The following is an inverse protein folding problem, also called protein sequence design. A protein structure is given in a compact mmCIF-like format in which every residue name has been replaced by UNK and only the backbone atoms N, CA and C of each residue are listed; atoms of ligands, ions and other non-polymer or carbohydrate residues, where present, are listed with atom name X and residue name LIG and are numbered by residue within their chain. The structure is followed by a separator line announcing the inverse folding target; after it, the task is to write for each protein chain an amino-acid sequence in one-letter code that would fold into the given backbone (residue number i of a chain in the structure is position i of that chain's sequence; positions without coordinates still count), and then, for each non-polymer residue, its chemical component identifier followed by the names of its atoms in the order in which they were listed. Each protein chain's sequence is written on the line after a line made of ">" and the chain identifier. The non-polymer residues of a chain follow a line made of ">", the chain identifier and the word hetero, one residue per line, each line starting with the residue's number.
data_IF_245836456415
#
_entry.id   IF_245836456415
#
_cell.length_a   1.000
_cell.length_b   1.000
_cell.length_c   1.000
_cell.angle_alpha   90.00
_cell.angle_beta   90.00
_cell.angle_gamma   90.00
#
_symmetry.space_group_name_H-M   'P 1'
#
loop_
_entity.id
_entity.type
_entity.pdbx_description
1 polymer ?
#
# COMPACT_ATOMS: atom_id res chain seq x y z
N UNK A 1 53.10 7.21 14.10
CA UNK A 1 52.13 6.17 13.49
C UNK A 1 51.08 6.63 12.80
N UNK A 2 51.44 7.72 11.89
CA UNK A 2 50.06 8.52 10.76
C UNK A 2 49.03 7.79 10.65
N UNK A 3 48.20 8.26 10.90
CA UNK A 3 46.95 7.61 10.31
C UNK A 3 46.33 8.79 9.59
N UNK A 4 46.42 8.17 8.19
CA UNK A 4 45.73 9.14 7.19
C UNK A 4 44.50 8.62 6.92
N UNK A 5 43.57 9.97 7.18
CA UNK A 5 42.57 10.09 7.46
C UNK A 5 42.26 10.03 5.53
N UNK A 6 41.56 9.12 4.67
CA UNK A 6 41.17 9.04 3.94
C UNK A 6 39.42 10.05 3.32
N UNK A 7 39.76 11.56 3.50
CA UNK A 7 38.48 11.98 2.58
C UNK A 7 38.24 11.44 1.12
N UNK A 8 36.68 10.37 1.40
CA UNK A 8 36.55 9.92 0.45
C UNK A 8 35.34 11.45 -0.22
N UNK A 9 36.07 11.83 -1.35
CA UNK A 9 35.37 11.91 -1.94
C UNK A 9 33.91 12.46 -1.79
N UNK A 10 32.77 13.13 -1.76
CA UNK A 10 31.58 12.93 -1.99
C UNK A 10 31.15 12.93 -3.74
N UNK A 11 30.52 11.49 -3.87
CA UNK A 11 30.16 11.44 -5.45
C UNK A 11 29.64 12.75 -6.08
N UNK A 12 30.23 12.72 -7.58
CA UNK A 12 29.98 14.43 -8.34
C UNK A 12 28.12 14.23 -8.03
N UNK A 13 27.53 15.16 -8.00
CA UNK A 13 26.35 15.63 -7.80
C UNK A 13 25.82 15.48 -9.54
N UNK A 14 24.69 14.69 -9.38
CA UNK A 14 24.07 14.51 -11.14
C UNK A 14 23.72 15.36 -11.49
N UNK A 15 23.91 15.21 -12.97
CA UNK A 15 23.84 16.21 -13.61
C UNK A 15 22.38 16.79 -14.09
N UNK A 16 21.72 18.02 -13.74
CA UNK A 16 20.82 18.17 -13.94
C UNK A 16 19.38 17.44 -15.05
N UNK A 17 20.49 17.49 -16.01
CA UNK A 17 19.25 16.92 -17.19
C UNK A 17 19.18 15.57 -17.11
N UNK A 18 20.32 14.29 -16.42
CA UNK A 18 20.10 12.88 -16.33
C UNK A 18 19.25 13.47 -14.65
N UNK A 19 18.99 13.83 -14.07
CA UNK A 19 17.79 14.07 -13.33
C UNK A 19 16.51 14.12 -13.35
N UNK A 20 16.42 15.33 -14.48
CA UNK A 20 15.50 15.79 -15.10
C UNK A 20 14.84 14.50 -16.13
N UNK A 21 15.68 13.90 -16.94
CA UNK A 21 14.96 12.87 -17.87
C UNK A 21 15.04 11.51 -16.88
N UNK A 22 15.19 11.24 -15.87
CA UNK A 22 15.06 10.18 -14.89
C UNK A 22 13.35 10.55 -14.56
N UNK A 23 13.54 11.43 -14.21
CA UNK A 23 12.33 11.71 -13.61
C UNK A 23 11.12 12.16 -14.22
N UNK A 24 11.44 12.69 -15.53
CA UNK A 24 10.20 12.51 -16.53
C UNK A 24 9.82 11.49 -17.22
N UNK A 25 10.57 10.52 -17.27
CA UNK A 25 10.40 9.50 -17.67
C UNK A 25 9.67 8.56 -16.93
N UNK A 26 9.97 8.50 -15.46
CA UNK A 26 9.14 8.07 -14.31
C UNK A 26 7.63 8.60 -14.04
N UNK A 27 7.56 10.41 -14.40
CA UNK A 27 6.34 11.02 -14.39
C UNK A 27 5.56 10.61 -15.14
N UNK A 28 6.02 10.42 -16.96
CA UNK A 28 4.93 9.86 -17.39
C UNK A 28 4.67 8.23 -17.82
N UNK A 29 5.47 7.50 -17.03
CA UNK A 29 4.92 6.23 -17.07
C UNK A 29 4.15 6.39 -15.91
N UNK A 30 3.95 6.91 -14.54
CA UNK A 30 2.99 7.19 -13.23
C UNK A 30 1.68 7.65 -13.86
N UNK A 31 2.07 8.38 -15.19
CA UNK A 31 0.52 9.23 -15.59
C UNK A 31 0.18 7.88 -16.68
N UNK A 32 0.71 6.70 -17.13
CA UNK A 32 0.04 5.98 -17.62
C UNK A 32 0.58 5.88 -19.21
N UNK A 33 0.96 6.99 -19.28
CA UNK A 33 1.23 7.72 -20.83
C UNK A 33 2.12 7.14 -21.72
N UNK A 34 2.30 7.01 -23.07
CA UNK A 34 3.40 6.60 -24.14
C UNK A 34 4.03 7.97 -24.64
N UNK A 35 4.94 7.84 -24.64
CA UNK A 35 5.78 9.29 -25.81
C UNK A 35 5.26 9.91 -26.85
N UNK A 36 3.90 9.19 -27.26
CA UNK A 36 3.06 9.84 -27.85
C UNK A 36 1.78 10.23 -27.82
N UNK A 37 1.01 9.76 -26.67
CA UNK A 37 0.83 10.10 -25.79
C UNK A 37 0.98 11.05 -24.82
N UNK A 38 1.44 11.38 -24.24
CA UNK A 38 2.27 12.79 -23.48
C UNK A 38 2.21 13.85 -24.27
N UNK A 39 2.92 13.60 -26.29
CA UNK A 39 2.84 14.17 -26.83
C UNK A 39 1.87 14.97 -27.46
N UNK A 40 0.43 13.90 -27.10
CA UNK A 40 -0.79 14.48 -27.65
C UNK A 40 -1.23 15.56 -26.89
N UNK A 41 -1.71 15.10 -25.08
CA UNK A 41 -1.54 15.54 -23.99
C UNK A 41 -0.94 17.14 -23.84
N UNK A 42 0.14 17.16 -24.68
CA UNK A 42 0.62 18.38 -24.78
C UNK A 42 0.20 19.53 -25.69
N UNK A 43 -0.97 18.99 -26.52
CA UNK A 43 -1.15 19.51 -27.67
C UNK A 43 -0.54 20.02 -28.78
N UNK A 44 0.75 18.64 -28.53
CA UNK A 44 1.78 18.77 -29.92
C UNK A 44 2.75 19.71 -29.88
N UNK A 45 2.68 20.47 -28.48
CA UNK A 45 3.71 21.54 -28.08
C UNK A 45 4.89 21.21 -28.76
N UNK A 46 5.06 19.37 -28.39
CA UNK A 46 6.54 18.83 -27.85
C UNK A 46 6.65 17.81 -28.91
N UNK A 47 7.39 17.18 -30.02
CA UNK A 47 6.97 16.44 -30.31
C UNK A 47 7.46 14.51 -29.66
N UNK A 48 7.12 13.51 -30.02
CA UNK A 48 7.32 12.72 -29.02
C UNK A 48 9.62 12.46 -29.47
N UNK A 49 9.53 12.89 -30.30
CA UNK A 49 10.77 12.38 -31.18
C UNK A 49 11.77 13.60 -29.52
N UNK A 50 10.93 14.86 -29.68
CA UNK A 50 11.59 15.62 -28.77
C UNK A 50 11.27 15.28 -27.38
N UNK A 51 10.57 14.39 -26.43
CA UNK A 51 10.46 13.82 -25.43
C UNK A 51 11.29 12.68 -25.26
N UNK A 52 11.70 12.46 -26.12
CA UNK A 52 12.17 11.07 -26.29
C UNK A 52 13.83 11.60 -26.09
N UNK A 53 14.05 12.89 -26.74
CA UNK A 53 15.48 13.27 -26.11
C UNK A 53 15.97 14.14 -24.85
N UNK A 54 14.22 14.60 -24.19
CA UNK A 54 14.38 14.47 -22.65
C UNK A 54 14.64 13.61 -22.22
N UNK A 55 14.04 12.68 -22.19
CA UNK A 55 14.27 11.30 -21.15
C UNK A 55 15.73 10.76 -21.36
N UNK A 56 15.86 11.07 -22.50
CA UNK A 56 17.66 10.24 -22.37
C UNK A 56 18.51 11.62 -22.27
N UNK A 57 17.93 12.73 -21.71
CA UNK A 57 19.41 13.30 -20.99
C UNK A 57 19.68 14.18 -22.11
N UNK A 58 19.36 14.24 -23.39
CA UNK A 58 19.97 14.81 -24.33
C UNK A 58 19.55 16.32 -24.26
N UNK A 59 18.51 17.26 -23.89
CA UNK A 59 18.35 18.00 -23.92
C UNK A 59 17.28 18.60 -22.16
N UNK A 60 16.91 19.84 -22.09
CA UNK A 60 16.83 20.22 -21.11
C UNK A 60 15.55 21.22 -21.73
N UNK A 61 14.49 20.60 -20.83
CA UNK A 61 13.46 21.73 -20.81
C UNK A 61 13.55 23.28 -20.33
N UNK A 62 12.96 24.24 -21.22
CA UNK A 62 12.62 25.38 -20.12
C UNK A 62 11.65 25.81 -18.96
N UNK A 63 11.63 26.70 -18.83
CA UNK A 63 10.52 26.91 -17.28
C UNK A 63 9.36 27.07 -17.74
N UNK A 64 8.65 26.91 -19.48
CA UNK A 64 7.42 26.95 -19.59
C UNK A 64 6.78 25.80 -19.60
N UNK A 65 8.08 24.99 -20.44
CA UNK A 65 7.47 23.37 -20.64
C UNK A 65 7.43 22.28 -19.64
N UNK A 66 8.95 22.99 -18.71
CA UNK A 66 8.68 22.29 -16.95
C UNK A 66 7.00 22.59 -16.35
N UNK A 67 6.37 23.98 -16.35
CA UNK A 67 5.34 24.08 -16.26
C UNK A 67 4.54 23.12 -16.77
N UNK A 68 4.20 22.98 -17.62
CA UNK A 68 3.40 22.48 -18.84
C UNK A 68 3.39 21.12 -18.50
N UNK A 69 4.36 20.23 -18.23
CA UNK A 69 4.35 18.91 -18.13
C UNK A 69 4.18 18.48 -16.65
N UNK A 70 4.45 19.10 -15.94
CA UNK A 70 3.74 19.12 -14.22
C UNK A 70 2.51 19.00 -14.43
N UNK A 71 1.85 20.36 -14.79
CA UNK A 71 0.19 20.06 -14.93
C UNK A 71 -0.32 19.08 -15.53
N UNK A 72 0.26 18.16 -17.22
CA UNK A 72 -0.30 17.44 -17.85
C UNK A 72 0.34 15.78 -17.05
N UNK A 73 1.78 16.02 -16.31
CA UNK A 73 1.30 14.48 -15.76
C UNK A 73 0.80 15.10 -14.28
N UNK A 74 0.15 15.62 -14.08
CA UNK A 74 -0.47 15.68 -12.71
C UNK A 74 0.82 15.56 -11.81
N UNK A 75 1.79 15.89 -11.61
CA UNK A 75 2.81 16.09 -10.89
C UNK A 75 3.36 17.25 -10.11
N UNK A 76 3.87 17.91 -8.94
CA UNK A 76 4.79 18.94 -8.41
C UNK A 76 5.45 19.22 -9.71
N UNK A 77 6.47 20.39 -9.89
CA UNK A 77 7.51 20.97 -10.81
C UNK A 77 8.60 20.48 -9.58
N UNK A 78 8.20 20.03 -8.99
CA UNK A 78 9.80 19.75 -7.76
C UNK A 78 10.05 18.52 -8.00
N UNK A 79 9.13 17.79 -8.35
CA UNK A 79 9.67 16.11 -8.63
C UNK A 79 10.86 16.18 -10.07
N UNK A 80 10.94 17.12 -10.71
CA UNK A 80 11.69 17.14 -11.94
C UNK A 80 13.14 17.38 -11.41
N UNK A 81 13.29 17.76 -9.63
CA UNK A 81 14.54 17.98 -9.38
C UNK A 81 14.65 17.09 -8.01
N UNK A 82 13.96 16.36 -7.72
CA UNK A 82 14.23 15.69 -6.62
C UNK A 82 15.91 14.41 -7.10
N UNK A 83 16.41 14.66 -5.85
CA UNK A 83 17.55 13.95 -6.23
C UNK A 83 17.14 11.77 -6.73
N UNK A 84 17.99 11.52 -7.53
CA UNK A 84 17.79 10.04 -8.07
C UNK A 84 18.27 9.16 -6.66
N UNK A 85 17.62 8.19 -6.18
CA UNK A 85 18.16 7.22 -5.42
C UNK A 85 18.28 5.70 -6.40
N UNK A 86 19.55 5.84 -6.40
CA UNK A 86 20.05 4.68 -7.52
C UNK A 86 20.01 3.18 -6.73
N UNK A 87 20.13 3.36 -5.23
CA UNK A 87 20.38 2.63 -4.07
C UNK A 87 19.12 1.94 -4.08
N UNK A 88 18.00 2.44 -4.34
CA UNK A 88 16.52 1.55 -3.94
C UNK A 88 16.51 0.56 -5.07
N UNK A 89 17.12 0.79 -6.10
CA UNK A 89 16.61 -0.08 -7.30
C UNK A 89 15.71 0.37 -7.93
N UNK A 90 14.60 -0.62 -8.57
CA UNK A 90 13.29 -0.44 -9.23
C UNK A 90 12.37 -1.15 -8.65
N UNK A 91 11.09 -0.90 -8.40
CA UNK A 91 9.84 -1.57 -7.97
C UNK A 91 9.33 -2.32 -9.05
N UNK A 92 9.22 -3.82 -8.65
CA UNK A 92 8.67 -5.00 -9.66
C UNK A 92 7.75 -6.10 -9.29
N UNK A 93 6.93 -5.63 -9.90
CA UNK A 93 5.61 -6.34 -8.79
C UNK A 93 5.97 -8.17 -9.75
N UNK A 94 4.97 -9.02 -8.88
CA UNK A 94 5.51 -10.22 -8.82
C UNK A 94 4.78 -10.61 -10.50
N UNK A 95 5.82 -11.21 -11.52
CA UNK A 95 4.78 -11.79 -13.05
C UNK A 95 3.39 -11.98 -12.45
N UNK A 96 2.18 -12.97 -11.28
CA UNK A 96 1.24 -12.98 -11.24
C UNK A 96 0.65 -12.03 -11.59
N UNK A 97 0.65 -10.40 -11.40
CA UNK A 97 -0.10 -9.57 -11.25
C UNK A 97 -0.87 -9.38 -12.43
N UNK A 98 -2.40 -9.29 -12.19
CA UNK A 98 -3.52 -9.34 -12.94
C UNK A 98 -3.35 -8.13 -14.35
N UNK A 99 -2.63 -6.93 -14.14
CA UNK A 99 -2.30 -5.79 -14.79
C UNK A 99 -2.21 -5.75 -15.47
N UNK A 100 -2.65 -5.04 -17.17
CA UNK A 100 -1.92 -4.91 -18.35
C UNK A 100 -0.65 -4.47 -17.95
N UNK A 101 0.20 -4.27 -19.05
CA UNK A 101 1.89 -3.99 -19.17
C UNK A 101 2.07 -3.07 -19.01
N UNK A 102 1.15 -1.65 -19.53
CA UNK A 102 1.06 -0.51 -19.24
C UNK A 102 0.55 0.02 -17.70
N UNK A 103 -0.22 -0.58 -17.74
CA UNK A 103 -0.91 -0.17 -15.91
C UNK A 103 -0.37 -0.65 -15.08
N UNK A 104 0.50 -1.85 -14.96
CA UNK A 104 1.74 -2.32 -14.11
C UNK A 104 2.70 -1.21 -14.21
N UNK A 105 3.00 -0.69 -15.34
CA UNK A 105 4.39 0.13 -15.22
C UNK A 105 3.76 1.32 -14.59
N UNK A 106 3.00 1.53 -14.79
CA UNK A 106 2.36 2.68 -14.13
C UNK A 106 2.43 2.89 -12.88
N UNK A 107 1.49 1.77 -12.35
CA UNK A 107 0.88 1.10 -10.82
C UNK A 107 3.13 0.91 -9.87
N UNK A 108 3.62 0.33 -10.61
CA UNK A 108 5.16 0.34 -10.19
C UNK A 108 5.90 1.93 -9.94
N UNK A 109 5.49 2.78 -11.04
CA UNK A 109 6.36 4.13 -10.66
C UNK A 109 5.54 4.51 -10.31
N UNK A 110 4.29 4.76 -9.56
CA UNK A 110 3.48 5.74 -8.69
C UNK A 110 4.14 5.02 -7.39
N UNK A 111 3.91 3.87 -7.07
CA UNK A 111 4.66 3.17 -5.76
C UNK A 111 6.28 3.43 -5.56
N UNK A 112 6.94 3.33 -6.40
CA UNK A 112 8.04 3.85 -6.40
C UNK A 112 8.75 5.07 -6.11
N UNK A 113 7.77 6.22 -6.47
CA UNK A 113 7.35 7.21 -6.48
C UNK A 113 7.29 7.87 -4.98
N UNK A 114 5.84 6.80 -4.41
CA UNK A 114 5.88 7.31 -3.26
C UNK A 114 6.88 6.85 -1.90
N UNK A 115 7.35 5.69 -2.17
CA UNK A 115 7.89 4.94 -1.15
C UNK A 115 9.51 5.72 -1.32
N UNK A 116 10.16 6.26 -2.19
CA UNK A 116 11.29 7.39 -2.07
C UNK A 116 10.67 8.64 -1.59
N UNK A 117 9.35 9.15 -1.53
CA UNK A 117 9.26 10.18 -0.51
C UNK A 117 9.08 9.93 0.74
N UNK A 118 8.30 8.97 1.25
CA UNK A 118 8.54 8.13 2.28
C UNK A 118 9.78 8.01 2.91
N UNK A 119 10.20 7.81 2.39
CA UNK A 119 12.19 7.54 2.98
C UNK A 119 12.49 8.61 2.99
N UNK A 120 12.46 9.81 2.39
CA UNK A 120 12.62 11.26 2.37
C UNK A 120 12.36 11.72 3.57
N UNK A 121 11.16 11.35 4.11
CA UNK A 121 10.80 11.85 5.33
C UNK A 121 11.41 11.18 6.06
N UNK A 122 11.42 9.95 6.30
CA UNK A 122 12.18 9.35 7.20
C UNK A 122 13.68 9.49 7.50
N UNK A 123 14.61 9.95 6.57
CA UNK A 123 16.02 10.53 6.42
C UNK A 123 15.56 11.97 7.24
N UNK A 124 14.91 12.68 6.65
CA UNK A 124 14.90 14.23 7.12
C UNK A 124 14.61 14.14 8.42
N UNK A 125 13.38 13.18 9.20
CA UNK A 125 13.23 13.13 10.26
C UNK A 125 14.68 12.31 11.80
N UNK A 126 15.57 11.64 10.94
CA UNK A 126 16.59 10.48 11.27
C UNK A 126 15.96 9.51 11.93
N UNK A 127 14.74 9.17 11.28
CA UNK A 127 14.53 7.71 11.97
C UNK A 127 15.04 6.48 10.92
N UNK A 128 15.53 5.23 12.36
CA UNK A 128 16.44 3.83 11.79
C UNK A 128 14.48 3.46 11.22
N UNK A 129 15.61 2.30 9.79
CA UNK A 129 14.50 1.39 9.17
C UNK A 129 13.87 0.56 10.28
N UNK A 130 12.68 0.63 10.23
CA UNK A 130 11.72 0.11 10.96
C UNK A 130 11.21 -1.35 11.06
N UNK A 131 11.44 -1.69 9.81
CA UNK A 131 11.41 -3.44 9.32
C UNK A 131 12.20 -4.38 9.52
N UNK A 132 12.10 -5.34 10.29
CA UNK A 132 12.34 -6.05 10.91
C UNK A 132 11.13 -7.80 10.49
N UNK A 133 11.96 -8.58 9.72
CA UNK A 133 11.38 -9.59 9.21
C UNK A 133 10.74 -10.71 10.76
N UNK A 134 9.64 -10.81 10.82
CA UNK A 134 9.17 -11.22 11.76
C UNK A 134 8.83 -13.01 12.20
N UNK A 135 9.52 -13.34 10.63
CA UNK A 135 9.58 -15.03 10.60
C UNK A 135 11.11 -15.15 10.07
N UNK A 136 11.87 -16.40 10.10
CA UNK A 136 13.10 -16.63 9.77
C UNK A 136 12.95 -18.14 9.06
N UNK A 137 11.75 -18.50 8.67
CA UNK A 137 11.63 -19.84 7.90
C UNK A 137 11.16 -20.25 6.87
N UNK A 138 11.08 -20.91 5.99
CA UNK A 138 10.19 -21.11 4.94
C UNK A 138 9.42 -21.98 5.13
N UNK A 139 8.19 -21.38 4.14
CA UNK A 139 6.67 -22.07 4.35
C UNK A 139 6.49 -22.92 2.96
N UNK A 140 6.16 -24.32 3.31
CA UNK A 140 6.40 -25.19 2.65
C UNK A 140 4.59 -26.16 2.58
N UNK A 141 3.59 -25.88 3.64
CA UNK A 141 2.50 -26.44 3.83
C UNK A 141 1.05 -25.30 4.08
N UNK A 142 0.35 -25.99 4.42
CA UNK A 142 -0.75 -25.15 5.00
C UNK A 142 -0.60 -25.16 6.46
N UNK A 143 0.39 -25.93 7.71
CA UNK A 143 0.57 -25.62 8.84
C UNK A 143 1.46 -25.00 8.61
N UNK A 144 2.37 -25.18 8.38
CA UNK A 144 3.83 -23.68 8.18
C UNK A 144 2.94 -22.24 8.18
N UNK A 145 2.18 -22.23 7.39
CA UNK A 145 1.64 -21.19 7.28
C UNK A 145 0.12 -20.21 8.13
N UNK A 146 -0.18 -21.36 8.92
CA UNK A 146 -0.61 -21.43 10.46
C UNK A 146 0.22 -20.75 11.75
N UNK A 147 1.37 -21.59 11.49
CA UNK A 147 2.36 -21.43 12.62
C UNK A 147 2.91 -20.09 12.21
N UNK A 148 3.25 -19.85 10.77
CA UNK A 148 3.91 -18.17 10.22
C UNK A 148 2.92 -17.28 11.22
N UNK A 149 1.53 -16.93 10.64
CA UNK A 149 0.63 -16.34 11.21
C UNK A 149 0.68 -16.30 12.67
N UNK A 150 0.72 -17.06 13.52
CA UNK A 150 0.98 -17.21 14.80
C UNK A 150 2.06 -16.77 15.46
N UNK A 151 3.22 -17.47 14.70
CA UNK A 151 4.37 -16.66 14.80
C UNK A 151 5.20 -15.03 14.85
N UNK A 152 4.24 -14.42 13.63
CA UNK A 152 4.34 -12.97 13.49
C UNK A 152 3.32 -12.26 14.80
N UNK A 153 2.11 -13.10 14.93
CA UNK A 153 1.53 -12.13 16.01
C UNK A 153 2.03 -12.03 17.21
N UNK A 154 3.03 -13.13 17.87
CA UNK A 154 3.44 -13.39 19.08
C UNK A 154 4.87 -12.52 18.73
N UNK A 155 5.62 -12.31 17.46
CA UNK A 155 6.41 -11.59 17.32
C UNK A 155 6.32 -10.09 17.70
N UNK A 156 5.09 -9.28 16.98
CA UNK A 156 4.12 -8.56 16.34
C UNK A 156 3.50 -7.78 18.18
N UNK A 157 3.41 -8.80 19.22
CA UNK A 157 2.23 -8.45 20.60
C UNK A 157 1.26 -8.11 19.95
N UNK A 158 0.63 -8.97 19.46
CA UNK A 158 -0.65 -8.49 18.45
C UNK A 158 -1.30 -9.43 19.35
N UNK A 159 -1.14 -10.38 20.40
CA UNK A 159 -2.41 -11.13 21.25
C UNK A 159 -3.24 -12.17 20.23
N UNK A 160 -4.65 -12.02 20.58
CA UNK A 160 -5.54 -13.33 19.72
C UNK A 160 -7.04 -12.99 19.33
N UNK A 161 -7.06 -11.74 19.99
CA UNK A 161 -7.88 -10.74 19.47
C UNK A 161 -8.24 -10.38 18.22
N UNK A 162 -9.34 -9.44 17.74
CA UNK A 162 -9.24 -8.91 16.42
C UNK A 162 -7.72 -8.08 16.30
N UNK A 163 -7.62 -7.72 15.24
CA UNK A 163 -6.46 -6.74 14.41
C UNK A 163 -7.43 -5.06 14.93
N UNK A 164 -7.05 -4.45 15.46
CA UNK A 164 -8.28 -3.12 15.11
C UNK A 164 -7.65 -2.19 13.37
N UNK A 165 -6.27 -1.79 13.03
CA UNK A 165 -6.22 -1.40 11.76
C UNK A 165 -5.14 -2.36 11.46
N UNK A 166 -5.71 -2.68 10.11
CA UNK A 166 -4.24 -3.70 9.57
C UNK A 166 -3.59 -2.98 9.29
N UNK A 167 -4.05 -1.84 8.27
CA UNK A 167 -2.76 -0.79 6.92
C UNK A 167 -2.14 0.01 8.62
N UNK A 168 -2.29 0.46 9.55
CA UNK A 168 -1.43 1.33 10.56
C UNK A 168 -0.33 0.25 11.24
N UNK A 169 -0.96 -0.91 11.31
CA UNK A 169 -0.02 -1.98 11.85
C UNK A 169 1.03 -2.71 11.02
N UNK A 170 0.94 -2.73 9.43
CA UNK A 170 1.96 -2.99 8.52
C UNK A 170 2.80 -1.88 8.47
N UNK A 171 2.70 -0.26 8.89
CA UNK A 171 3.15 0.82 8.71
C UNK A 171 4.08 0.97 9.73
N UNK A 172 3.23 0.57 10.99
CA UNK A 172 4.55 0.82 11.75
C UNK A 172 5.60 -0.36 12.03
N UNK A 173 5.40 -1.36 11.33
CA UNK A 173 6.36 -2.87 11.67
C UNK A 173 7.06 -2.89 10.43
N UNK A 174 7.40 -1.49 9.68
CA UNK A 174 8.02 -0.32 8.42
C UNK A 174 7.58 -1.36 7.12
N UNK A 175 6.84 -1.56 6.85
CA UNK A 175 6.15 -1.91 5.47
C UNK A 175 5.44 -0.32 5.43
N UNK A 176 5.71 -0.57 4.02
CA UNK A 176 4.90 0.78 3.00
C UNK A 176 3.69 0.12 2.80
N UNK A 177 2.68 0.71 2.78
CA UNK A 177 1.52 0.54 2.31
C UNK A 177 0.96 1.68 1.63
N UNK A 178 1.01 1.50 0.14
CA UNK A 178 0.55 2.27 -0.97
C UNK A 178 -1.26 1.67 -1.36
N UNK A 179 -1.75 3.21 -1.51
CA UNK A 179 -3.31 2.96 -2.15
C UNK A 179 -2.74 3.74 -3.85
N UNK A 180 -2.87 2.62 -4.83
CA UNK A 180 -3.16 3.26 -6.18
C UNK A 180 -4.64 3.43 -6.63
N UNK A 181 -4.89 3.96 -7.62
CA UNK A 181 -6.01 4.13 -8.57
C UNK A 181 -5.56 3.11 -9.50
N UNK A 182 -6.51 2.06 -9.24
CA UNK A 182 -5.88 1.03 -10.45
C UNK A 182 -7.67 0.18 -11.05
N UNK A 183 -7.34 -0.22 -12.07
CA UNK A 183 -8.91 -1.94 -12.73
C UNK A 183 -8.85 -2.58 -11.37
N UNK A 184 -10.40 -2.53 -12.18
CA UNK A 184 -11.32 -3.36 -10.68
C UNK A 184 -10.75 -5.00 -10.40
N UNK A 185 -10.16 -5.11 -11.42
CA UNK A 185 -9.54 -6.79 -11.18
C UNK A 185 -8.35 -7.21 -10.47
N UNK A 186 -7.39 -5.71 -10.19
CA UNK A 186 -6.11 -5.61 -9.72
C UNK A 186 -6.58 -5.25 -7.93
N UNK A 187 -6.50 -5.77 -7.07
CA UNK A 187 -6.75 -5.96 -5.81
C UNK A 187 -5.63 -5.40 -5.10
N UNK A 188 -4.27 -6.12 -5.04
CA UNK A 188 -3.13 -5.79 -4.51
C UNK A 188 -1.66 -6.60 -4.69
N UNK A 189 -1.07 -5.67 -4.51
CA UNK A 189 0.06 -6.32 -4.82
C UNK A 189 1.61 -6.38 -4.26
N UNK A 190 2.48 -7.37 -3.86
CA UNK A 190 3.67 -7.05 -2.75
C UNK A 190 4.97 -6.82 -3.62
N UNK A 191 5.90 -6.20 -3.25
CA UNK A 191 7.55 -5.93 -3.68
C UNK A 191 8.08 -5.75 -2.46
N UNK A 192 9.63 -5.72 -3.02
CA UNK A 192 10.20 -5.19 -1.88
C UNK A 192 11.58 -4.14 -2.82
N UNK A 193 11.57 -3.07 -2.22
CA UNK A 193 12.67 -1.49 -3.08
C UNK A 193 13.81 -1.91 -2.01
N UNK A 194 14.48 -2.31 -1.88
CA UNK A 194 15.91 -2.74 -1.62
C UNK A 194 15.37 -3.37 -0.78
N UNK A 195 15.79 -2.76 1.14
CA UNK A 195 15.63 -3.43 2.37
C UNK A 195 13.84 -2.99 2.67
N UNK A 196 13.14 -2.13 1.70
CA UNK A 196 11.86 -1.49 2.09
C UNK A 196 11.09 -2.80 1.21
N UNK A 197 10.52 -3.31 2.80
CA UNK A 197 8.58 -4.03 2.03
C UNK A 197 8.07 -3.18 1.85
N UNK A 198 7.16 -3.62 0.37
CA UNK A 198 6.01 -2.64 0.09
C UNK A 198 5.07 -3.72 0.01
N UNK A 199 3.96 -3.00 0.25
CA UNK A 199 2.17 -3.19 -0.34
C UNK A 199 1.67 -2.10 -1.20
N UNK A 200 1.06 -2.74 -2.23
CA UNK A 200 0.15 -1.41 -2.76
C UNK A 200 -1.13 -2.64 -2.76
N UNK A 201 -2.31 -1.28 -3.08
CA UNK A 201 -3.85 -1.92 -2.64
C UNK A 201 -4.81 -0.98 -3.56
N UNK A 202 -5.42 -2.02 -4.18
CA UNK A 202 -6.42 -0.76 -5.22
C UNK A 202 -7.59 0.09 -4.06
N UNK A 203 -7.46 1.22 -4.52
CA UNK A 203 -8.56 2.34 -3.87
C UNK A 203 -9.77 1.92 -3.73
N UNK A 204 -10.56 1.30 -4.58
CA UNK A 204 -11.32 0.68 -4.38
C UNK A 204 -11.77 -0.47 -3.58
N UNK A 205 -10.85 -0.93 -2.84
CA UNK A 205 -11.09 -1.84 -1.82
C UNK A 205 -11.51 -1.24 -0.96
N UNK A 206 -11.78 0.42 -0.29
CA UNK A 206 -12.30 1.20 0.58
C UNK A 206 -13.68 1.32 0.52
N UNK A 207 -14.62 0.31 -0.51
CA UNK A 207 -15.32 0.23 -0.14
C UNK A 207 -15.69 -1.26 0.34
N UNK A 208 -14.85 -2.09 0.54
CA UNK A 208 -15.22 -3.12 1.16
C UNK A 208 -14.04 -3.74 2.26
N UNK A 209 -13.73 -3.41 3.18
CA UNK A 209 -12.74 -3.19 4.77
C UNK A 209 -12.14 -4.02 4.95
N UNK A 210 -13.31 -5.56 4.69
CA UNK A 210 -12.94 -6.90 5.47
C UNK A 210 -12.16 -7.35 3.78
N UNK A 211 -12.42 -6.99 3.04
CA UNK A 211 -11.15 -7.45 1.48
C UNK A 211 -10.37 -6.44 1.88
N UNK A 212 -10.21 -5.29 1.83
CA UNK A 212 -8.92 -4.77 2.29
C UNK A 212 -8.19 -5.29 3.00
N UNK A 213 -8.75 -5.25 4.34
CA UNK A 213 -7.71 -6.27 5.76
C UNK A 213 -7.38 -7.62 5.12
N UNK A 214 -7.97 -8.16 4.33
CA UNK A 214 -7.94 -9.78 4.06
C UNK A 214 -6.82 -9.48 2.95
N UNK A 215 -6.44 -9.10 1.85
CA UNK A 215 -5.84 -8.42 0.74
C UNK A 215 -4.32 -7.80 1.57
N UNK A 216 -4.11 -7.04 1.94
CA UNK A 216 -3.23 -6.16 2.70
C UNK A 216 -2.63 -7.62 3.73
N UNK A 217 -2.82 -8.46 4.39
CA UNK A 217 -2.28 -9.29 5.08
C UNK A 217 -2.00 -10.81 3.88
N UNK A 218 -3.18 -10.93 2.94
CA UNK A 218 -2.19 -11.41 1.72
C UNK A 218 -1.00 -11.51 1.13
N UNK A 219 -1.14 -10.00 0.85
CA UNK A 219 0.25 -9.33 0.27
C UNK A 219 1.55 -9.49 1.84
N UNK A 220 0.98 -9.05 2.70
CA UNK A 220 1.97 -9.36 3.69
C UNK A 220 2.65 -10.64 3.64
N UNK A 221 1.71 -12.14 3.41
CA UNK A 221 2.18 -13.60 3.54
C UNK A 221 3.25 -13.55 2.37
N UNK A 222 3.15 -13.13 1.37
CA UNK A 222 3.94 -13.01 0.02
C UNK A 222 5.62 -12.50 0.56
N UNK A 223 5.59 -11.41 1.22
CA UNK A 223 6.68 -11.05 2.04
C UNK A 223 7.30 -11.31 2.55
N UNK A 224 7.21 -12.34 3.74
CA UNK A 224 7.23 -12.90 5.43
C UNK A 224 7.32 -14.70 4.97
N UNK A 225 6.69 -15.49 4.55
CA UNK A 225 6.53 -16.72 4.30
C UNK A 225 7.65 -17.54 3.80
N UNK A 226 8.49 -16.54 2.89
CA UNK A 226 9.49 -17.44 1.73
C UNK A 226 9.09 -18.18 1.72
N UNK A 227 8.02 -18.52 0.37
CA UNK A 227 7.79 -19.33 0.13
C UNK A 227 8.61 -19.65 -1.89
N UNK A 228 8.80 -20.76 -1.96
CA UNK A 228 9.29 -20.97 -3.38
C UNK A 228 8.92 -20.22 -4.15
N UNK A 229 9.63 -20.16 -5.51
CA UNK A 229 8.91 -18.91 -6.21
C UNK A 229 8.23 -19.88 -7.23
N UNK A 230 8.47 -21.05 -7.43
CA UNK A 230 7.55 -22.08 -8.24
C UNK A 230 6.71 -23.01 -7.25
N UNK A 231 6.39 -22.64 -6.25
CA UNK A 231 5.43 -23.53 -5.38
C UNK A 231 3.70 -23.37 -5.97
N UNK A 232 3.41 -24.20 -6.33
CA UNK A 232 2.38 -24.71 -6.41
C UNK A 232 0.48 -23.95 -6.19
N UNK A 233 0.69 -24.26 -4.83
CA UNK A 233 0.06 -23.59 -3.59
C UNK A 233 0.41 -22.43 -3.21
N UNK A 234 1.23 -21.72 -3.57
CA UNK A 234 1.50 -20.21 -2.81
C UNK A 234 0.61 -19.56 -2.55
N UNK A 235 -0.26 -19.35 -3.61
CA UNK A 235 -1.39 -18.30 -3.25
C UNK A 235 -2.26 -18.62 -2.33
N UNK A 236 -2.50 -20.38 -2.17
CA UNK A 236 -3.50 -20.44 -0.74
C UNK A 236 -2.82 -20.58 0.35
N UNK A 237 -1.19 -20.50 0.24
CA UNK A 237 -0.76 -20.29 1.80
C UNK A 237 -0.53 -18.90 2.18
N UNK A 238 -0.66 -18.41 1.23
CA UNK A 238 -0.84 -16.74 1.02
C UNK A 238 -2.05 -16.64 2.04
N UNK A 239 -3.01 -17.37 1.64
CA UNK A 239 -4.76 -16.90 1.80
C UNK A 239 -4.55 -17.61 3.46
N UNK A 240 -4.28 -19.15 3.51
CA UNK A 240 -4.13 -19.31 4.77
C UNK A 240 -3.64 -18.50 5.91
N UNK A 241 -2.38 -17.85 5.60
CA UNK A 241 -1.68 -16.78 6.68
C UNK A 241 -2.45 -15.84 7.02
N UNK A 242 -3.30 -15.16 5.81
CA UNK A 242 -4.10 -13.54 5.85
C UNK A 242 -5.29 -14.40 6.74
N UNK A 243 -5.68 -15.08 6.35
CA UNK A 243 -7.49 -15.61 7.59
C UNK A 243 -6.86 -16.23 8.58
N UNK A 244 -5.74 -16.59 8.61
CA UNK A 244 -5.06 -16.95 10.38
C UNK A 244 -4.67 -15.82 11.42
N UNK A 245 -4.15 -14.87 10.51
CA UNK A 245 -4.13 -13.69 11.11
C UNK A 245 -5.07 -12.76 11.32
N UNK A 246 -6.26 -12.71 10.67
CA UNK A 246 -7.11 -12.47 10.73
C UNK A 246 -8.11 -12.88 12.22
N UNK A 247 -8.30 -14.02 11.94
CA UNK A 247 -8.90 -15.08 12.96
C UNK A 247 -8.23 -16.04 13.21
N UNK A 248 -7.49 -15.80 14.22
CA UNK A 248 -6.55 -17.28 14.95
C UNK A 248 -7.21 -18.41 15.22
N UNK A 249 -6.88 -19.29 14.87
CA UNK A 249 -7.37 -21.29 15.40
C UNK A 249 -7.55 -20.96 16.40
N UNK A 250 -7.19 -20.46 17.29
CA UNK A 250 -7.89 -20.64 18.63
C UNK A 250 -8.93 -20.11 19.22
N UNK A 251 -8.79 -18.62 18.79
CA UNK A 251 -10.05 -18.38 18.57
C UNK A 251 -11.01 -18.62 17.98
N UNK A 252 -11.11 -19.75 17.00
CA UNK A 252 -12.06 -19.97 16.14
C UNK A 252 -12.44 -21.02 17.08
N UNK A 253 -11.91 -21.81 17.65
CA UNK A 253 -12.14 -22.91 18.38
C UNK A 253 -12.69 -22.37 19.63
N UNK A 254 -12.16 -21.19 20.35
CA UNK A 254 -13.23 -21.21 21.72
C UNK A 254 -14.77 -20.39 20.83
N UNK A 255 -14.68 -19.45 19.76
CA UNK A 255 -16.22 -19.16 19.65
C UNK A 255 -17.04 -20.29 19.10
N UNK A 256 -16.36 -21.45 18.48
CA UNK A 256 -17.76 -22.11 17.30
C UNK A 256 -17.37 -24.03 18.01
N UNK A 257 -16.06 -23.88 18.30
CA UNK A 257 -15.79 -25.57 19.09
C UNK A 257 -14.33 -25.74 17.70
N UNK A 258 -14.32 -27.54 18.29
CA UNK A 258 -13.39 -27.68 17.17
C UNK A 258 -13.93 -28.58 16.00
N UNK A 259 -15.53 -28.98 16.37
CA UNK A 259 -16.09 -29.52 15.18
C UNK A 259 -17.50 -29.55 15.44
N UNK A 260 -18.42 -28.97 14.21
CA UNK A 260 -19.87 -28.83 14.23
C UNK A 260 -20.18 -29.40 13.16
N UNK A 261 -21.45 -29.84 13.31
CA UNK A 261 -22.07 -30.11 12.15
C UNK A 261 -23.01 -28.80 11.42
N UNK A 262 -22.96 -27.69 11.67
CA UNK A 262 -23.75 -26.44 11.15
C UNK A 262 -23.46 -25.42 11.75
N UNK A 263 -23.21 -24.49 10.81
CA UNK A 263 -22.77 -22.93 11.74
C UNK A 263 -23.93 -22.08 11.04
N UNK A 264 -24.68 -21.04 11.79
CA UNK A 264 -25.70 -20.11 10.92
C UNK A 264 -24.92 -18.69 10.88
N UNK A 265 -25.76 -18.24 9.88
CA UNK A 265 -24.98 -16.90 8.96
C UNK A 265 -25.29 -15.68 10.05
N UNK A 266 -26.37 -15.51 11.41
CA UNK A 266 -25.77 -14.40 12.19
C UNK A 266 -24.40 -14.88 13.06
N UNK A 267 -23.95 -15.93 13.24
CA UNK A 267 -22.78 -16.53 13.83
C UNK A 267 -21.56 -15.65 13.27
N UNK A 268 -21.80 -16.24 12.04
CA UNK A 268 -20.95 -15.52 10.76
C UNK A 268 -20.37 -14.15 11.02
N UNK A 269 -22.21 -13.81 10.90
CA UNK A 269 -22.12 -12.17 10.56
C UNK A 269 -21.34 -11.43 12.12
N UNK A 270 -21.56 -11.95 13.62
CA UNK A 270 -21.18 -11.51 14.74
C UNK A 270 -19.64 -11.75 14.14
N UNK A 271 -19.02 -12.72 13.96
CA UNK A 271 -17.46 -12.82 13.58
C UNK A 271 -16.83 -11.40 12.26
N UNK A 272 -17.58 -11.22 11.49
CA UNK A 272 -17.19 -10.34 10.25
C UNK A 272 -17.21 -9.01 11.11
N UNK A 273 -18.37 -9.04 12.06
CA UNK A 273 -18.58 -7.34 12.72
C UNK A 273 -17.35 -7.38 13.74
N UNK A 274 -16.58 -8.43 14.34
CA UNK A 274 -15.61 -8.32 15.04
C UNK A 274 -14.32 -8.24 14.85
N UNK A 275 -14.03 -9.25 14.12
CA UNK A 275 -13.09 -9.83 13.23
C UNK A 275 -12.70 -8.76 12.27
N UNK A 276 -13.58 -8.29 11.70
CA UNK A 276 -13.26 -7.88 9.95
C UNK A 276 -12.89 -8.12 9.13
N UNK A 277 -13.29 -10.09 9.13
CA UNK A 277 -13.51 -11.09 7.82
C UNK A 277 -14.66 -11.49 7.15
N UNK A 278 -13.97 -11.36 6.17
CA UNK A 278 -15.74 -11.47 5.36
C UNK A 278 -16.28 -13.19 5.44
N UNK A 279 -17.78 -13.41 5.43
CA UNK A 279 -18.28 -14.32 5.96
C UNK A 279 -17.56 -15.39 4.38
N UNK A 280 -17.32 -14.98 2.92
CA UNK A 280 -16.55 -16.03 2.35
C UNK A 280 -15.29 -16.43 3.15
N UNK A 281 -14.54 -15.63 3.52
CA UNK A 281 -13.31 -15.81 4.15
C UNK A 281 -13.71 -16.48 5.50
N UNK A 282 -14.20 -16.35 6.52
CA UNK A 282 -14.45 -16.74 7.60
C UNK A 282 -15.01 -18.58 7.01
N UNK A 283 -16.25 -18.90 5.76
CA UNK A 283 -16.69 -19.66 5.90
C UNK A 283 -15.18 -21.00 4.98
N UNK A 284 -14.04 -20.54 4.54
CA UNK A 284 -13.25 -20.96 3.96
C UNK A 284 -12.41 -21.66 5.26
N UNK A 285 -11.78 -20.69 6.12
CA UNK A 285 -11.63 -20.89 7.05
C UNK A 285 -11.90 -22.18 8.20
N UNK A 286 -13.23 -21.79 8.35
CA UNK A 286 -14.03 -22.60 8.86
C UNK A 286 -13.77 -24.70 8.34
N UNK A 287 -13.67 -24.86 7.10
CA UNK A 287 -12.87 -25.84 6.21
C UNK A 287 -11.78 -26.35 6.18
N UNK A 288 -10.73 -25.02 6.40
CA UNK A 288 -9.45 -25.14 6.48
C UNK A 288 -9.05 -25.80 7.62
N UNK A 289 -9.85 -25.61 8.64
CA UNK A 289 -9.77 -25.76 10.05
C UNK A 289 -10.13 -27.22 10.21
N UNK A 290 -10.84 -27.95 9.42
CA UNK A 290 -11.83 -29.08 9.54
C UNK A 290 -12.99 -28.83 10.37
N UNK A 291 -13.63 -27.90 10.54
CA UNK A 291 -14.49 -27.62 11.68
C UNK A 291 -15.96 -27.89 11.44
N UNK A 292 -16.18 -27.74 9.54
CA UNK A 292 -17.15 -27.95 9.07
C UNK A 292 -17.05 -29.52 8.12
N UNK A 293 -18.01 -30.05 7.77
CA UNK A 293 -17.71 -31.44 7.06
C UNK A 293 -18.05 -30.61 5.75
N UNK A 294 -17.28 -31.13 4.35
CA UNK A 294 -16.76 -30.71 3.34
C UNK A 294 -18.35 -30.51 2.55
N UNK A 295 -19.35 -30.90 3.01
CA UNK A 295 -20.58 -31.55 2.30
C UNK A 295 -21.68 -30.11 2.93
N UNK A 296 -21.29 -29.64 3.98
CA UNK A 296 -21.80 -28.87 4.91
C UNK A 296 -21.12 -27.46 4.16
N UNK A 297 -20.48 -27.55 4.15
CA UNK A 297 -19.29 -25.99 3.57
C UNK A 297 -19.94 -25.78 1.89
N UNK A 298 -19.95 -26.55 0.99
CA UNK A 298 -20.05 -26.64 -0.41
C UNK A 298 -22.01 -26.42 -0.26
N UNK A 299 -22.85 -26.84 0.57
CA UNK A 299 -24.06 -26.55 0.50
C UNK A 299 -24.00 -25.13 1.11
N UNK A 300 -23.19 -24.37 1.91
CA UNK A 300 -23.25 -23.15 2.68
C UNK A 300 -23.02 -21.86 1.42
N UNK A 301 -21.80 -22.58 0.63
CA UNK A 301 -20.67 -22.08 -0.32
C UNK A 301 -22.27 -21.67 -1.94
N UNK A 302 -23.32 -22.69 -1.77
CA UNK A 302 -24.08 -22.29 -2.59
C UNK A 302 -25.21 -21.69 -2.18
N UNK A 303 -25.46 -21.42 -1.10
CA UNK A 303 -26.60 -20.93 0.01
C UNK A 303 -25.92 -19.16 -0.55
N UNK A 304 -25.09 -18.99 -0.12
CA UNK A 304 -24.03 -17.48 -0.35
C UNK A 304 -24.00 -17.04 -1.63
N UNK A 305 -23.72 -18.05 -2.49
CA UNK A 305 -23.65 -17.84 -3.91
C UNK A 305 -25.84 -17.19 -4.25
N UNK A 306 -26.40 -17.81 -3.78
CA UNK A 306 -28.16 -17.63 -4.37
C UNK A 306 -28.65 -16.36 -3.50
N UNK A 307 -27.90 -16.17 -2.33
CA UNK A 307 -28.57 -14.99 -1.72
C UNK A 307 -27.64 -13.77 -2.43
N UNK A 308 -26.62 -13.83 -3.28
CA UNK A 308 -25.98 -12.56 -3.67
C UNK A 308 -24.97 -12.02 -3.07
N UNK A 309 -24.86 -12.41 -2.27
CA UNK A 309 -23.62 -11.96 -1.12
C UNK A 309 -22.11 -11.93 -1.20
N UNK A 310 -21.99 -12.32 -2.79
CA UNK A 310 -20.45 -12.49 -3.70
C UNK A 310 -20.66 -10.78 -3.52
N UNK A 311 -21.47 -10.40 -4.30
CA UNK A 311 -21.61 -8.48 -4.35
C UNK A 311 -21.86 -7.98 -3.55
N UNK A 312 -22.59 -8.16 -2.28
CA UNK A 312 -22.55 -7.61 -1.34
C UNK A 312 -23.63 -8.43 0.06
N UNK A 313 -22.63 -8.83 1.21
CA UNK A 313 -22.57 -9.11 2.24
C UNK A 313 -23.26 -8.98 3.46
N UNK A 314 -24.32 -9.42 3.79
CA UNK A 314 -24.86 -9.09 5.14
C UNK A 314 -23.71 -8.38 6.65
N UNK A 315 -24.37 -7.00 7.41
CA UNK A 315 -23.29 -6.96 8.50
C UNK A 315 -22.51 -6.42 7.60
N UNK A 316 -21.87 -5.28 8.81
CA UNK A 316 -20.46 -4.34 8.64
C UNK A 316 -20.13 -4.10 9.74
N UNK A 317 -18.19 -4.13 9.01
CA UNK A 317 -17.36 -3.90 9.92
C UNK A 317 -17.03 -2.88 10.28
N UNK A 318 -17.29 -1.98 11.54
CA UNK A 318 -17.29 -0.50 11.81
C UNK A 318 -15.73 -0.18 12.41
N UNK A 319 -14.74 -0.77 12.03
CA UNK A 319 -12.91 -0.57 12.26
C UNK A 319 -12.91 0.41 10.91
N UNK A 320 -12.13 1.10 11.42
CA UNK A 320 -11.52 1.57 10.16
C UNK A 320 -10.25 1.38 9.57
N UNK A 321 -9.69 1.63 8.43
CA UNK A 321 -8.79 0.98 7.85
C UNK A 321 -8.40 2.16 7.27
N UNK A 322 -6.90 2.80 7.68
CA UNK A 322 -5.87 3.81 7.23
C UNK A 322 -4.96 3.56 7.55
N UNK A 323 -3.58 3.85 6.55
CA UNK A 323 -2.29 3.90 6.59
C UNK A 323 -2.26 5.71 6.77
N UNK A 324 -1.52 6.10 8.22
CA UNK A 324 -1.55 7.47 8.47
C UNK A 324 -0.51 7.64 8.62
N UNK A 325 0.98 7.05 8.53
CA UNK A 325 1.95 6.76 9.08
C UNK A 325 2.73 8.07 8.49
N UNK A 326 2.41 7.93 6.86
CA UNK A 326 3.22 9.16 6.04
C UNK A 326 2.81 10.31 6.12
N UNK A 327 1.57 10.64 6.31
CA UNK A 327 0.95 12.02 7.07
C UNK A 327 1.30 12.28 8.20
N UNK A 328 1.71 11.24 9.36
CA UNK A 328 1.87 11.55 10.79
C UNK A 328 3.73 12.30 10.55
N UNK A 329 3.96 11.40 9.42
CA UNK A 329 5.58 11.94 9.49
C UNK A 329 5.35 13.10 8.84
N UNK A 330 4.98 13.74 7.73
CA UNK A 330 4.89 14.95 7.17
C UNK A 330 4.84 15.77 7.88
N UNK A 331 3.35 16.14 8.81
CA UNK A 331 3.45 16.54 9.77
C UNK A 331 4.19 16.84 11.16
N UNK A 332 4.71 15.63 11.33
CA UNK A 332 6.07 15.85 12.51
C UNK A 332 7.19 16.93 11.42
N UNK A 333 7.34 16.36 10.45
CA UNK A 333 8.40 17.29 9.74
C UNK A 333 8.67 18.78 9.73
N UNK A 334 7.14 19.06 9.42
CA UNK A 334 6.78 20.42 8.92
C UNK A 334 6.54 21.29 10.89
N UNK A 335 6.34 20.51 11.40
CA UNK A 335 6.32 20.86 13.25
C UNK A 335 7.60 21.21 13.69
N UNK A 336 8.29 20.10 13.02
CA UNK A 336 9.96 20.20 13.47
C UNK A 336 10.78 20.86 12.78
N UNK A 337 10.22 21.98 11.74
CA UNK A 337 10.56 22.98 10.96
C UNK A 337 11.74 22.37 10.23
N UNK A 338 11.60 21.35 9.46
CA UNK A 338 12.78 20.13 8.80
C UNK A 338 12.46 20.44 7.54
N UNK A 339 10.94 20.77 7.34
CA UNK A 339 10.45 21.01 5.65
C UNK A 339 9.80 22.43 5.52
N UNK A 340 9.37 23.09 4.41
CA UNK A 340 9.04 23.74 4.39
C UNK A 340 7.56 23.61 4.24
N UNK A 341 6.47 24.73 4.32
CA UNK A 341 4.58 23.71 3.83
C UNK A 341 5.08 23.84 2.04
N UNK A 342 5.77 24.21 1.43
CA UNK A 342 5.78 24.02 -0.12
C UNK A 342 6.62 22.73 0.07
N UNK A 343 7.75 22.32 0.44
CA UNK A 343 8.37 21.25 0.09
C UNK A 343 7.19 19.90 0.52
N UNK A 344 6.39 20.36 1.89
CA UNK A 344 5.40 19.32 2.25
C UNK A 344 4.33 19.08 1.31
N UNK A 345 3.76 19.97 0.65
CA UNK A 345 2.83 20.07 -0.75
C UNK A 345 3.55 18.89 -1.77
N UNK A 346 4.66 19.40 -2.12
CA UNK A 346 5.29 18.55 -2.80
C UNK A 346 5.71 17.27 -2.54
N UNK A 347 5.61 16.74 -1.32
CA UNK A 347 6.12 15.45 -0.61
C UNK A 347 4.58 14.96 -0.88
N UNK A 348 3.52 15.82 -0.41
CA UNK A 348 2.25 15.10 -0.50
C UNK A 348 1.36 14.76 -1.63
N UNK A 349 2.12 15.36 -2.77
CA UNK A 349 2.03 15.45 -4.07
C UNK A 349 0.33 16.33 -3.96
N UNK A 350 0.26 17.26 -3.40
CA UNK A 350 -0.89 18.09 -3.10
C UNK A 350 -0.55 19.30 -3.56
N UNK A 351 -1.78 20.38 -4.18
CA UNK A 351 -1.41 21.66 -4.21
C UNK A 351 -1.48 22.50 -2.92
N UNK A 352 -0.33 23.49 -2.78
CA UNK A 352 -0.26 23.96 -1.53
C UNK A 352 -1.27 24.94 -0.87
N UNK A 353 -2.45 24.71 -1.51
CA UNK A 353 -3.59 25.45 -1.10
C UNK A 353 -4.77 24.44 -0.28
N UNK A 354 -4.63 23.15 -1.07
CA UNK A 354 -5.03 22.36 -0.35
C UNK A 354 -3.89 21.63 0.68
N UNK A 355 -3.28 21.57 0.80
CA UNK A 355 -2.09 21.22 2.18
C UNK A 355 -2.65 22.33 3.11
N UNK A 356 -2.81 23.76 2.33
CA UNK A 356 -3.08 24.89 3.99
C UNK A 356 -4.45 24.74 4.62
N UNK A 357 -5.49 24.21 3.55
CA UNK A 357 -6.66 23.54 3.74
C UNK A 357 -6.53 22.59 5.12
N UNK A 358 -6.22 21.18 5.09
CA UNK A 358 -6.15 20.34 5.22
C UNK A 358 -5.86 20.53 6.81
N UNK A 359 -4.29 21.56 6.80
CA UNK A 359 -3.64 21.84 8.31
C UNK A 359 -4.46 22.95 8.52
N UNK A 360 -4.97 23.77 8.27
CA UNK A 360 -6.43 24.96 9.26
C UNK A 360 -7.36 23.50 10.17
N UNK A 361 -7.53 23.86 10.95
CA UNK A 361 -7.94 23.74 11.96
C UNK A 361 -9.55 24.44 11.98
N UNK A 362 -10.63 23.33 11.65
CA UNK A 362 -11.52 23.83 12.19
C UNK A 362 -12.01 25.11 13.12
N UNK A 363 -11.72 26.23 12.58
CA UNK A 363 -12.15 27.38 13.17
C UNK A 363 -13.59 27.29 14.26
N UNK A 364 -13.77 27.62 15.81
CA UNK A 364 -14.43 27.35 16.62
C UNK A 364 -15.69 27.43 15.93
N UNK A 365 -16.70 26.39 15.83
CA UNK A 365 -18.03 26.91 15.49
C UNK A 365 -18.59 28.34 16.18
N UNK A 366 -18.80 29.19 14.61
CA UNK A 366 -19.74 30.37 15.15
C UNK A 366 -20.92 29.95 15.83
N UNK A 367 -20.56 30.45 17.19
CA UNK A 367 -21.71 30.24 18.06
C UNK A 367 -22.65 31.60 17.11
N UNK A 368 -23.42 31.20 16.33
CA UNK A 368 -24.72 32.05 15.91
C UNK A 368 -25.44 32.13 17.10
N UNK A 369 -25.08 33.19 17.79
CA UNK A 369 -26.09 34.09 19.19
C UNK A 369 -27.45 34.09 18.22
N UNK A 370 -28.63 33.40 17.96
CA UNK A 370 -29.51 33.99 18.03
C UNK A 370 -30.02 34.92 18.42
N UNK A 371 -30.16 36.26 18.68
CA UNK A 371 -30.82 37.30 18.86
C UNK A 371 -31.83 37.07 19.08
N UNK A 372 -33.04 36.56 20.04
CA UNK A 372 -34.33 36.78 20.37
C UNK A 372 -34.23 38.70 20.65
N UNK A 373 -35.00 39.01 19.91
CA UNK A 373 -35.70 39.97 20.03
C UNK A 373 -37.41 40.14 20.83
N UNK A 374 -37.53 40.89 21.58
CA UNK A 374 -38.68 40.55 22.18
C UNK A 374 -39.82 40.92 21.58
#
# INVERSE_FOLDING_TARGET
>A
MSHSHTYLEPAPRPDFKEVFATRLHQAREAAGLTLRGLAEALDGQVSHTALNKYEKGLMAPDSRLLITLAKVLSCPVDQFFRPLRPSLGAIRFRKKSSLRELARKAAEARAQDHVERYIELEELLALAPAYSAPINRPCQSFADAEDAARQVRQTWQLGHGPLPNVLELLEERGVKVIRIDADEKFDGCSAWLDQHPVIVLASHLDRNIPKLRFTALHELGHLVLGIAEDHPDEEKLCHRFAAAMLWPQEQVYQSLGRQRQNVMWPELVSIKREYGISLAAALYRLKDLAILPESKYRWLQIQYKQQGWHRNEPGSYAGEEAGLRFDQLLMRALAEEKITLSKAAALAHEPLEALRHRLALPGPASTATEDAQP
#
